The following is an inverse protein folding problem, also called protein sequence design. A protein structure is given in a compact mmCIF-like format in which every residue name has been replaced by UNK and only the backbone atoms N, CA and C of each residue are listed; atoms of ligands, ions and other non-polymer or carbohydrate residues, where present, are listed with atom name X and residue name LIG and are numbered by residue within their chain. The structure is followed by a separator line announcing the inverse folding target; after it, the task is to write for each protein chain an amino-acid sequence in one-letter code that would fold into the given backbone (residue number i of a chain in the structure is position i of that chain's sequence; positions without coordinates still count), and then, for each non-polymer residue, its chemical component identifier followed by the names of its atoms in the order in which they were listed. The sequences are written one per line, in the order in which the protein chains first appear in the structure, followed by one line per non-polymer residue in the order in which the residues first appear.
data_IF_335252978189
#
_entry.id   IF_335252978189
#
_cell.length_a   1.000
_cell.length_b   1.000
_cell.length_c   1.000
_cell.angle_alpha   90.00
_cell.angle_beta   90.00
_cell.angle_gamma   90.00
#
_symmetry.space_group_name_H-M   'P 1'
#
loop_
_entity.id
_entity.type
_entity.pdbx_description
1 polymer ?
#
# COMPACT_ATOMS: atom_id res chain seq x y z
N UNK A 1 -0.09 -12.22 -4.24
CA UNK A 1 1.34 -11.48 -3.82
C UNK A 1 0.95 -10.02 -3.45
N UNK A 2 1.53 -9.18 -2.26
CA UNK A 2 1.02 -7.70 -2.06
C UNK A 2 2.54 -7.03 -2.38
N UNK A 3 1.43 -6.16 -3.00
CA UNK A 3 2.32 -4.77 -2.93
C UNK A 3 2.02 -3.69 -2.48
N UNK A 4 3.62 -3.34 -1.80
CA UNK A 4 3.47 -2.27 -1.16
C UNK A 4 4.22 -0.98 -1.49
N UNK A 5 3.73 0.32 -1.52
CA UNK A 5 4.40 1.62 -2.51
C UNK A 5 4.02 2.75 -1.87
N UNK A 6 4.49 3.75 -2.30
CA UNK A 6 4.37 5.09 -2.02
C UNK A 6 4.40 6.35 -2.68
N UNK A 7 4.81 5.55 -4.26
CA UNK A 7 4.94 6.76 -5.69
C UNK A 7 4.02 6.22 -6.93
N UNK A 8 3.57 7.04 -7.56
CA UNK A 8 3.11 6.74 -8.91
C UNK A 8 3.51 5.46 -9.76
N UNK A 9 4.94 5.34 -9.53
CA UNK A 9 5.78 4.49 -9.93
C UNK A 9 5.07 3.10 -9.82
N UNK A 10 4.48 2.64 -8.55
CA UNK A 10 4.41 1.85 -8.19
C UNK A 10 2.73 1.22 -8.23
N UNK A 11 1.89 1.92 -9.13
CA UNK A 11 0.83 1.79 -9.47
C UNK A 11 0.34 0.71 -10.53
N UNK A 12 1.52 0.50 -11.53
CA UNK A 12 1.40 -0.27 -12.36
C UNK A 12 1.49 -2.33 -11.17
N UNK A 13 2.20 -2.02 -10.13
CA UNK A 13 2.63 -2.96 -9.81
C UNK A 13 1.81 -3.09 -8.50
N UNK A 14 1.18 -2.11 -8.08
CA UNK A 14 -0.49 -2.38 -7.08
C UNK A 14 -1.18 -2.79 -8.11
N UNK A 15 -1.66 -2.33 -8.96
CA UNK A 15 -2.71 -2.88 -9.63
C UNK A 15 -3.08 -4.35 -9.92
N UNK A 16 -1.98 -4.74 -10.15
CA UNK A 16 -1.83 -6.67 -10.67
C UNK A 16 -1.87 -7.24 -9.48
N UNK A 17 -1.32 -6.71 -7.88
CA UNK A 17 -1.60 -7.86 -6.75
C UNK A 17 -2.61 -7.53 -6.21
N UNK A 18 -2.86 -9.04 -5.18
CA UNK A 18 -3.96 -9.60 -4.69
C UNK A 18 -4.17 -8.71 -3.55
N UNK A 19 -3.08 -8.40 -2.94
CA UNK A 19 -3.60 -6.63 -1.71
C UNK A 19 -2.13 -5.35 -2.00
N UNK A 20 -2.84 -4.60 -1.75
CA UNK A 20 -1.95 -3.14 -1.85
C UNK A 20 -2.30 -2.57 -1.51
N UNK A 21 -1.13 -2.29 -0.55
CA UNK A 21 -0.95 -1.19 0.91
C UNK A 21 -0.25 -0.10 0.21
N UNK A 22 -0.55 1.39 -0.07
CA UNK A 22 0.36 2.98 0.57
C UNK A 22 0.85 2.99 1.46
N UNK A 23 2.39 2.62 1.37
CA UNK A 23 3.01 3.29 2.88
C UNK A 23 3.29 4.59 3.04
N UNK A 24 2.45 5.06 3.88
CA UNK A 24 2.81 7.30 4.04
C UNK A 24 3.08 7.92 2.34
N UNK A 25 2.15 7.01 1.19
CA UNK A 25 1.70 7.12 0.08
C UNK A 25 1.02 8.40 -0.12
N UNK A 26 1.90 9.20 -1.76
CA UNK A 26 1.00 10.27 -2.13
C UNK A 26 -0.29 10.20 -2.44
N UNK A 27 -1.08 11.36 -2.58
CA UNK A 27 -2.71 11.33 -2.61
C UNK A 27 -3.36 10.55 -3.78
N UNK A 28 -2.54 10.40 -4.94
CA UNK A 28 -2.62 9.21 -6.05
C UNK A 28 -2.72 8.28 -5.81
N UNK A 29 -2.02 7.56 -4.96
CA UNK A 29 -1.08 6.19 -4.77
C UNK A 29 -2.39 5.24 -3.47
N UNK A 30 -3.03 6.34 -2.35
CA UNK A 30 -3.50 6.48 -1.28
C UNK A 30 -5.22 6.26 -2.32
N UNK A 31 -5.12 6.75 -3.03
CA UNK A 31 -6.36 7.02 -3.93
C UNK A 31 -6.84 5.77 -4.42
N UNK A 32 -5.91 4.86 -4.97
CA UNK A 32 -5.89 3.49 -5.80
C UNK A 32 -4.98 2.15 -4.85
N UNK A 33 -4.89 2.14 -3.89
CA UNK A 33 -4.50 1.07 -2.60
C UNK A 33 -5.80 0.60 -2.03
N UNK A 34 -5.60 -0.41 -1.90
CA UNK A 34 -6.91 -1.11 -1.05
C UNK A 34 -6.67 -0.72 0.27
N UNK A 35 -5.34 -0.38 0.87
CA UNK A 35 -5.28 -0.02 2.23
C UNK A 35 -4.33 0.99 2.33
N UNK A 36 -4.23 2.19 3.16
CA UNK A 36 -3.23 3.10 3.23
C UNK A 36 -2.52 2.91 5.06
N UNK A 37 -1.79 3.30 4.82
CA UNK A 37 -0.89 3.64 5.97
C UNK A 37 -0.03 4.84 6.13
N UNK A 38 -0.93 5.33 7.23
CA UNK A 38 -0.14 7.36 6.93
C UNK A 38 0.35 7.84 8.07
N UNK A 39 0.79 6.69 9.14
CA UNK A 39 1.16 6.74 10.77
C UNK A 39 1.90 5.69 11.18
N UNK A 40 2.86 5.42 11.73
CA UNK A 40 3.82 4.58 12.49
C UNK A 40 4.39 3.87 11.50
N UNK A 41 4.91 2.61 11.72
CA UNK A 41 6.58 2.15 10.63
C UNK A 41 5.76 1.39 9.83
N UNK A 42 6.09 0.24 9.04
CA UNK A 42 5.95 -1.29 8.04
C UNK A 42 5.44 -2.43 8.99
N UNK A 43 5.84 -2.46 10.32
CA UNK A 43 5.56 -3.06 10.61
C UNK A 43 4.07 -2.76 10.78
N UNK A 44 3.31 -2.36 10.25
CA UNK A 44 1.42 -1.88 10.33
C UNK A 44 1.03 -2.71 9.24
N UNK A 45 1.86 -3.29 8.07
CA UNK A 45 1.73 -3.72 7.05
C UNK A 45 1.51 -5.34 7.80
N UNK A 46 1.85 -5.75 8.92
CA UNK A 46 1.51 -6.91 9.24
C UNK A 46 0.24 -7.13 10.11
N UNK A 47 -0.18 -6.25 10.42
CA UNK A 47 -1.75 -6.02 11.09
C UNK A 47 -2.39 -6.11 10.22
N UNK A 48 -2.27 -5.90 8.48
CA UNK A 48 -3.11 -5.96 7.69
C UNK A 48 -3.03 -7.53 7.20
N UNK A 49 -1.88 -8.14 7.32
CA UNK A 49 -2.07 -9.78 7.08
C UNK A 49 -2.82 -10.44 8.10
N UNK A 50 -2.71 -9.95 9.01
CA UNK A 50 -3.14 -10.76 10.22
C UNK A 50 -4.84 -10.82 10.15
N UNK A 51 -5.20 -10.06 9.80
CA UNK A 51 -6.99 -9.79 9.57
C UNK A 51 -7.49 -10.73 8.19
#
# INVERSE_FOLDING_TARGET
AIAVGDGANDLPMMSVAGLSIAYHGKPAVREQAMVSIESGGMDRALEVLRA
#
